data_IF_736973761799
#
_entry.id   IF_736973761799
#
_cell.length_a   1.000
_cell.length_b   1.000
_cell.length_c   1.000
_cell.angle_alpha   90.00
_cell.angle_beta   90.00
_cell.angle_gamma   90.00
#
_symmetry.space_group_name_H-M   'P 1'
#
loop_
_entity.id
_entity.type
_entity.pdbx_description
1 polymer ?
#
# COMPACT_ATOMS: atom_id res chain seq x y z
N UNK A 1 -35.44 35.95 27.01
CA UNK A 1 -33.87 35.99 26.77
C UNK A 1 -33.50 34.30 26.85
N UNK A 2 -33.71 33.32 27.39
CA UNK A 2 -33.12 32.10 27.51
C UNK A 2 -33.28 31.24 26.12
N UNK A 3 -34.39 31.52 25.40
CA UNK A 3 -34.79 30.56 24.26
C UNK A 3 -34.59 30.87 22.98
N UNK A 4 -34.28 31.95 22.40
CA UNK A 4 -33.48 32.27 21.56
C UNK A 4 -32.01 31.88 20.72
N UNK A 5 -31.28 32.10 22.07
CA UNK A 5 -30.59 31.97 21.91
C UNK A 5 -29.84 30.06 21.80
N UNK A 6 -30.43 28.99 22.31
CA UNK A 6 -30.76 27.89 21.91
C UNK A 6 -31.01 27.08 20.49
N UNK A 7 -31.44 27.78 19.60
CA UNK A 7 -31.93 27.64 18.57
C UNK A 7 -30.98 28.13 17.26
N UNK A 8 -30.34 29.39 17.42
CA UNK A 8 -28.80 29.59 16.93
C UNK A 8 -27.75 28.87 16.88
N UNK A 9 -27.44 28.23 18.71
CA UNK A 9 -26.53 27.28 18.82
C UNK A 9 -26.94 25.66 17.72
N UNK A 10 -28.18 25.54 18.09
CA UNK A 10 -28.11 24.12 17.23
C UNK A 10 -28.31 24.33 15.60
N UNK A 11 -28.36 25.19 15.35
CA UNK A 11 -28.34 25.21 13.31
C UNK A 11 -26.88 25.76 13.19
N UNK A 12 -26.20 26.21 14.18
CA UNK A 12 -24.67 26.15 14.02
C UNK A 12 -23.76 24.75 13.74
N UNK A 13 -24.48 23.93 15.25
CA UNK A 13 -23.56 22.74 14.45
C UNK A 13 -24.30 21.47 13.54
N UNK A 14 -25.62 21.93 13.05
CA UNK A 14 -26.18 21.16 11.75
C UNK A 14 -25.28 21.45 10.91
N UNK A 15 -24.94 23.11 10.16
CA UNK A 15 -23.83 23.29 9.16
C UNK A 15 -22.42 22.66 9.68
N UNK A 16 -21.79 22.35 10.50
CA UNK A 16 -20.57 21.85 10.34
C UNK A 16 -20.46 20.45 10.29
N UNK A 17 -21.32 19.84 10.66
CA UNK A 17 -21.32 18.23 10.28
C UNK A 17 -21.81 17.74 9.17
N UNK A 18 -22.58 18.81 8.15
CA UNK A 18 -22.50 18.66 6.80
C UNK A 18 -21.35 18.71 5.96
N UNK A 19 -20.32 20.04 5.87
CA UNK A 19 -19.19 19.73 6.21
C UNK A 19 -17.95 18.87 5.44
N UNK A 20 -18.27 17.43 6.56
CA UNK A 20 -17.02 17.02 7.08
C UNK A 20 -17.35 15.83 5.92
N UNK A 21 -18.62 15.59 5.48
CA UNK A 21 -18.56 14.31 4.79
C UNK A 21 -18.00 14.00 3.43
N UNK A 22 -17.32 15.21 3.00
CA UNK A 22 -17.18 15.58 1.39
C UNK A 22 -16.10 14.61 0.70
N UNK A 23 -14.86 13.72 1.85
CA UNK A 23 -13.73 13.50 1.27
C UNK A 23 -12.88 12.52 1.30
N UNK A 24 -13.63 11.26 1.53
CA UNK A 24 -13.23 9.73 1.78
C UNK A 24 -12.59 9.50 0.44
N UNK A 25 -11.72 10.11 0.01
CA UNK A 25 -10.67 9.34 -1.14
C UNK A 25 -10.17 7.67 -0.28
N UNK A 26 -11.29 6.90 -0.32
CA UNK A 26 -10.43 5.33 -0.14
C UNK A 26 -9.47 5.11 -1.23
N UNK A 27 -8.60 4.99 -1.02
CA UNK A 27 -6.99 4.39 -2.14
C UNK A 27 -8.24 3.15 -2.80
N UNK A 28 -8.24 3.11 -4.07
CA UNK A 28 -8.43 2.25 -4.81
C UNK A 28 -7.41 1.38 -4.62
N UNK A 29 -8.26 -0.01 -4.64
CA UNK A 29 -7.33 -1.32 -4.15
C UNK A 29 -5.65 -1.02 -4.78
N UNK A 30 -5.37 -0.68 -5.99
CA UNK A 30 -4.38 -0.96 -6.93
C UNK A 30 -3.36 0.60 -6.47
N UNK A 31 -3.62 1.27 -5.87
CA UNK A 31 -2.86 2.20 -4.97
C UNK A 31 -2.72 1.43 -3.63
N UNK A 32 -3.34 1.30 -3.15
CA UNK A 32 -3.15 0.57 -1.94
C UNK A 32 -2.39 -0.32 -1.66
N UNK A 33 -2.27 -1.81 -2.86
CA UNK A 33 -1.43 -2.72 -3.02
C UNK A 33 0.33 -2.18 -3.37
N UNK A 34 -0.06 -1.23 -4.45
CA UNK A 34 1.24 -0.58 -5.03
C UNK A 34 2.07 0.01 -3.19
N UNK A 35 1.42 0.73 -2.10
CA UNK A 35 2.26 1.14 -1.54
C UNK A 35 2.58 0.45 -0.32
N UNK A 36 1.92 -0.88 -0.10
CA UNK A 36 2.02 -1.95 0.73
C UNK A 36 3.23 -2.71 -0.01
N UNK A 37 3.11 -2.87 -1.12
CA UNK A 37 4.20 -3.73 -1.93
C UNK A 37 5.29 -3.32 -1.72
N UNK A 38 5.12 -2.23 -2.05
CA UNK A 38 6.95 -0.83 -1.94
C UNK A 38 7.01 -1.37 -0.40
N UNK A 39 6.31 -1.22 0.64
CA UNK A 39 6.66 -1.67 1.83
C UNK A 39 7.22 -2.61 2.44
N UNK A 40 7.07 -3.90 2.04
CA UNK A 40 6.69 -5.26 1.74
C UNK A 40 8.39 -5.82 1.02
N UNK A 41 8.80 -4.94 -0.19
CA UNK A 41 9.93 -5.23 -0.59
C UNK A 41 10.98 -4.51 0.09
N UNK A 42 10.91 -3.03 0.41
CA UNK A 42 12.03 -2.49 1.07
C UNK A 42 12.62 -2.93 3.09
N UNK A 43 11.35 -3.57 3.70
CA UNK A 43 11.48 -4.16 4.65
C UNK A 43 12.15 -6.20 5.04
N UNK A 44 11.40 -6.40 3.66
CA UNK A 44 11.32 -7.74 3.96
C UNK A 44 12.64 -8.62 2.64
N UNK A 45 12.34 -8.23 1.51
CA UNK A 45 13.78 -8.67 0.75
C UNK A 45 14.91 -8.95 1.16
N UNK A 46 15.39 -7.82 1.78
CA UNK A 46 16.88 -7.57 1.96
C UNK A 46 17.64 -8.25 2.92
N UNK A 47 16.36 -9.03 4.14
CA UNK A 47 16.67 -9.39 5.66
C UNK A 47 17.36 -10.84 5.79
N UNK A 48 17.50 -11.17 4.46
CA UNK A 48 17.96 -12.77 4.05
C UNK A 48 19.46 -12.71 3.10
N UNK A 49 19.09 -12.01 2.67
CA UNK A 49 20.15 -11.76 1.06
C UNK A 49 20.20 -9.94 0.35
N UNK A 50 21.15 -9.88 -0.52
CA UNK A 50 21.00 -8.77 -0.93
C UNK A 50 19.88 -8.78 -1.80
N UNK A 51 18.89 -7.42 -1.85
CA UNK A 51 18.13 -7.01 -2.95
C UNK A 51 18.57 -7.15 -4.47
N UNK A 52 19.39 -6.98 -4.80
CA UNK A 52 20.01 -6.97 -6.36
C UNK A 52 19.54 -8.14 -7.23
N UNK A 53 19.45 -8.82 -6.47
CA UNK A 53 18.38 -10.18 -6.61
C UNK A 53 17.23 -9.90 -7.23
N UNK A 54 16.14 -9.06 -6.54
CA UNK A 54 14.97 -8.39 -7.02
C UNK A 54 15.45 -7.63 -8.37
N UNK A 55 16.33 -6.69 -8.18
CA UNK A 55 16.59 -5.24 -9.42
C UNK A 55 17.33 -6.15 -10.74
N UNK A 56 17.97 -7.05 -10.65
CA UNK A 56 18.35 -8.55 -11.70
C UNK A 56 17.33 -8.70 -12.28
N UNK A 57 15.63 -9.32 -12.13
CA UNK A 57 14.68 -9.69 -12.49
C UNK A 57 14.08 -8.61 -12.41
N UNK A 58 14.25 -7.43 -12.31
CA UNK A 58 13.00 -6.30 -12.67
C UNK A 58 12.83 -6.56 -13.86
N UNK A 59 11.16 -6.16 -14.53
CA UNK A 59 10.63 -6.53 -16.02
C UNK A 59 10.16 -7.96 -16.59
N UNK A 60 10.03 -9.16 -15.64
CA UNK A 60 8.91 -10.13 -15.13
C UNK A 60 7.73 -9.63 -14.66
N UNK A 61 6.98 -10.66 -15.29
CA UNK A 61 5.34 -10.77 -14.97
C UNK A 61 5.08 -11.02 -13.90
N UNK A 62 3.61 -10.66 -13.04
CA UNK A 62 3.26 -10.88 -11.66
C UNK A 62 3.10 -12.73 -11.34
N UNK A 63 3.29 -13.46 -12.15
CA UNK A 63 3.16 -15.17 -11.96
C UNK A 63 4.53 -15.29 -11.79
N UNK A 64 5.82 -14.56 -12.92
CA UNK A 64 6.92 -14.91 -12.51
C UNK A 64 7.15 -14.57 -10.53
N UNK A 65 6.74 -13.21 -10.27
CA UNK A 65 7.12 -12.38 -8.70
C UNK A 65 6.16 -13.68 -7.59
N UNK A 66 4.95 -14.06 -7.71
CA UNK A 66 4.11 -14.31 -6.88
C UNK A 66 4.98 -15.77 -6.83
N UNK A 67 6.03 -16.23 -7.78
CA UNK A 67 6.05 -18.11 -7.73
C UNK A 67 7.42 -17.45 -6.10
N UNK A 68 8.00 -15.96 -7.09
CA UNK A 68 9.47 -16.04 -5.96
C UNK A 68 9.07 -15.79 -5.09
N UNK A 69 8.17 -15.16 -4.84
CA UNK A 69 8.00 -14.69 -3.29
C UNK A 69 7.32 -15.96 -2.29
N UNK A 70 6.79 -16.82 -3.19
CA UNK A 70 6.33 -17.96 -2.41
C UNK A 70 7.37 -18.98 -2.23
N UNK A 71 8.19 -18.68 -2.61
CA UNK A 71 9.63 -19.45 -2.18
C UNK A 71 10.38 -18.82 -1.60
N UNK A 72 10.06 -17.57 -1.35
CA UNK A 72 11.60 -16.76 0.27
C UNK A 72 10.01 -17.18 1.24
N UNK A 73 8.87 -16.95 1.37
CA UNK A 73 7.96 -17.35 2.10
C UNK A 73 8.40 -18.75 3.16
N UNK A 74 8.28 -19.71 1.65
CA UNK A 74 8.80 -20.66 1.95
C UNK A 74 10.10 -21.25 2.50
N UNK A 75 11.14 -20.22 2.55
CA UNK A 75 12.07 -20.23 2.67
C UNK A 75 12.27 -19.36 3.99
N UNK A 76 11.44 -18.88 4.89
CA UNK A 76 11.07 -18.40 6.50
C UNK A 76 11.11 -16.60 6.05
N UNK A 77 10.63 -16.07 5.25
CA UNK A 77 10.68 -14.71 5.02
C UNK A 77 9.14 -14.35 5.92
N UNK A 78 9.07 -13.60 6.22
CA UNK A 78 7.75 -12.90 7.02
C UNK A 78 7.00 -12.44 6.26
N UNK A 79 6.20 -13.15 5.30
CA UNK A 79 5.18 -12.66 4.61
C UNK A 79 3.71 -13.77 4.87
N UNK A 80 3.12 -12.68 4.64
CA UNK A 80 1.39 -13.64 5.13
C UNK A 80 1.22 -13.92 3.30
N UNK A 81 -0.04 -14.82 3.53
CA UNK A 81 -0.33 -15.23 1.95
C UNK A 81 -1.27 -13.61 1.01
N UNK A 82 -1.75 -12.75 1.49
CA UNK A 82 -1.87 -11.83 1.06
C UNK A 82 -0.88 -10.90 0.54
N UNK A 83 0.04 -10.65 1.03
CA UNK A 83 1.27 -10.47 1.23
C UNK A 83 2.14 -10.47 -0.39
N UNK A 84 1.71 -11.75 -0.53
CA UNK A 84 2.68 -12.21 -1.97
C UNK A 84 2.69 -11.48 -3.24
N UNK A 85 0.31 -11.76 -2.87
CA UNK A 85 0.24 -10.78 -4.24
C UNK A 85 0.54 -9.17 -4.28
N UNK A 86 0.62 -8.65 -3.33
CA UNK A 86 0.80 -7.20 -3.03
C UNK A 86 2.42 -7.00 -3.69
N UNK A 87 3.34 -7.88 -2.59
CA UNK A 87 4.72 -7.81 -3.47
C UNK A 87 4.61 -8.24 -4.52
N UNK A 88 3.84 -9.03 -5.28
CA UNK A 88 4.38 -9.62 -7.03
C UNK A 88 3.25 -8.39 -7.60
N UNK A 89 2.34 -7.99 -7.22
CA UNK A 89 1.65 -7.24 -8.42
C UNK A 89 3.07 -5.75 -8.23
N UNK A 90 3.41 -5.54 -7.12
CA UNK A 90 4.44 -4.27 -6.97
C UNK A 90 5.46 -4.06 -7.93
N UNK A 91 6.53 -5.78 -7.93
CA UNK A 91 7.28 -5.90 -8.41
C UNK A 91 7.22 -5.95 -9.64
N UNK A 92 6.20 -6.58 -10.16
CA UNK A 92 5.62 -6.68 -11.93
C UNK A 92 5.26 -4.96 -12.36
N UNK A 93 5.36 -3.92 -11.75
CA UNK A 93 5.21 -2.41 -12.26
C UNK A 93 6.12 -2.48 -12.23
N UNK A 94 7.03 -2.73 -11.43
CA UNK A 94 8.43 -1.75 -11.47
C UNK A 94 9.68 -2.08 -12.80
N UNK A 95 9.97 -0.99 -13.36
CA UNK A 95 11.14 -1.10 -14.24
C UNK A 95 12.14 -0.50 -13.52
N UNK A 96 13.68 -1.54 -14.33
CA UNK A 96 15.10 -1.14 -13.36
C UNK A 96 15.72 -0.16 -13.78
N UNK A 97 15.17 1.45 -14.37
CA UNK A 97 15.56 2.47 -14.60
C UNK A 97 14.79 3.80 -13.17
N UNK A 98 13.91 2.98 -12.80
CA UNK A 98 12.89 3.79 -11.92
C UNK A 98 12.67 3.53 -10.11
N UNK A 99 12.78 2.07 -9.79
CA UNK A 99 13.07 0.96 -9.02
C UNK A 99 13.85 2.08 -7.83
N UNK A 100 12.91 2.33 -6.82
CA UNK A 100 13.70 2.94 -5.51
C UNK A 100 14.25 2.34 -5.04
N UNK A 101 14.66 1.23 -5.52
CA UNK A 101 15.47 0.01 -4.69
C UNK A 101 17.13 -0.75 -4.96
N UNK A 102 16.48 -0.15 -6.06
CA UNK A 102 17.71 -0.38 -7.29
C UNK A 102 18.68 0.68 -7.22
N UNK A 103 19.74 0.46 -6.88
CA UNK A 103 21.19 1.65 -6.54
C UNK A 103 22.56 1.09 -6.42
#
# INVERSE_FOLDING_TARGET
MSSMMKGLCILAFILVFAAMAGNSSFPTDAAAHTSEGEALVKNVCGRCHSAQRVCANLGRDQIYWERTVTRMRQNGAALSAPDISSAATYLAGQKKDTAPFCN
#
